data_IF_129242030789
#
_entry.id   IF_129242030789
#
_cell.length_a   1.000
_cell.length_b   1.000
_cell.length_c   1.000
_cell.angle_alpha   90.00
_cell.angle_beta   90.00
_cell.angle_gamma   90.00
#
_symmetry.space_group_name_H-M   'P 1'
#
loop_
_entity.id
_entity.type
_entity.pdbx_description
1 polymer ?
#
# COMPACT_ATOMS: atom_id res chain seq x y z
N UNK A 1 -4.00 11.92 -4.66
CA UNK A 1 -3.92 11.09 -5.90
C UNK A 1 -5.39 11.25 -6.57
N UNK A 2 -5.79 11.45 -8.32
CA UNK A 2 -6.89 10.73 -8.57
C UNK A 2 -7.24 8.91 -8.50
N UNK A 3 -8.33 8.36 -8.36
CA UNK A 3 -8.64 7.24 -8.71
C UNK A 3 -8.03 6.13 -9.87
N UNK A 4 -8.11 7.54 -11.12
CA UNK A 4 -7.09 6.70 -12.04
C UNK A 4 -5.53 6.34 -11.81
N UNK A 5 -4.93 7.29 -11.07
CA UNK A 5 -3.24 7.86 -10.77
C UNK A 5 -3.12 6.52 -9.73
N UNK A 6 -3.46 6.19 -8.36
CA UNK A 6 -3.84 5.22 -7.46
C UNK A 6 -4.14 4.09 -8.42
N UNK A 7 -4.38 3.36 -9.05
CA UNK A 7 -4.35 2.34 -9.76
C UNK A 7 -3.31 1.92 -10.33
N UNK A 8 -2.90 3.07 -11.50
CA UNK A 8 -1.94 2.68 -11.93
C UNK A 8 -0.82 2.65 -10.92
N UNK A 9 -0.62 3.50 -10.03
CA UNK A 9 0.57 2.78 -9.10
C UNK A 9 0.60 1.58 -8.78
N UNK A 10 -0.63 1.17 -8.29
CA UNK A 10 -0.92 -0.16 -7.94
C UNK A 10 -0.68 -1.08 -8.96
N UNK A 11 -0.36 -1.31 -10.15
CA UNK A 11 -0.49 -1.96 -11.23
C UNK A 11 1.61 -1.93 -11.32
N UNK A 12 1.73 -0.90 -11.17
CA UNK A 12 3.17 -0.39 -11.58
C UNK A 12 3.87 -1.17 -10.56
N UNK A 13 3.59 -0.86 -8.97
CA UNK A 13 3.96 -1.49 -7.41
C UNK A 13 4.02 -3.00 -7.73
N UNK A 14 2.33 -3.42 -8.21
CA UNK A 14 2.30 -4.85 -8.12
C UNK A 14 3.39 -5.62 -9.38
N UNK A 15 3.64 -5.18 -10.64
CA UNK A 15 4.51 -5.60 -11.36
C UNK A 15 5.82 -6.03 -10.79
N UNK A 16 6.56 -4.52 -10.18
CA UNK A 16 7.53 -4.75 -9.59
C UNK A 16 7.88 -5.74 -8.45
N UNK A 17 6.60 -5.93 -7.49
CA UNK A 17 6.87 -6.86 -6.71
C UNK A 17 6.94 -8.51 -7.12
N UNK A 18 6.46 -8.45 -8.34
CA UNK A 18 6.20 -9.67 -9.04
C UNK A 18 8.30 -10.08 -9.48
N UNK A 19 8.20 -9.15 -10.20
CA UNK A 19 9.45 -8.97 -10.51
C UNK A 19 10.77 -9.65 -9.43
N UNK A 20 10.97 -8.66 -8.45
CA UNK A 20 11.35 -8.81 -7.16
C UNK A 20 11.46 -10.43 -6.63
N UNK A 21 10.11 -10.91 -6.32
CA UNK A 21 9.70 -12.60 -6.23
C UNK A 21 10.19 -13.35 -7.42
N UNK A 22 10.56 -12.57 -8.44
CA UNK A 22 11.11 -13.73 -9.21
C UNK A 22 13.03 -14.28 -9.38
N UNK A 23 13.29 -12.89 -8.80
CA UNK A 23 14.70 -12.31 -8.74
C UNK A 23 14.88 -13.11 -7.28
N UNK A 24 14.44 -13.27 -6.38
CA UNK A 24 14.34 -13.87 -4.85
C UNK A 24 14.25 -15.72 -5.43
N UNK A 25 13.16 -15.93 -6.41
CA UNK A 25 13.67 -17.49 -6.92
C UNK A 25 14.69 -18.26 -7.42
N UNK A 26 15.26 -16.87 -7.22
CA UNK A 26 17.00 -17.54 -8.35
C UNK A 26 17.84 -17.12 -7.09
N UNK A 27 17.97 -16.47 -6.02
CA UNK A 27 18.34 -16.43 -5.31
C UNK A 27 18.52 -15.87 -4.15
N UNK A 28 18.36 -16.26 -2.97
CA UNK A 28 17.79 -15.05 -1.91
C UNK A 28 18.79 -13.98 -1.34
N UNK A 29 18.20 -12.73 -1.82
CA UNK A 29 19.00 -11.69 -1.65
C UNK A 29 18.15 -11.15 -0.47
N UNK A 30 18.87 -10.57 0.96
CA UNK A 30 18.16 -9.91 1.78
C UNK A 30 17.84 -8.25 1.45
N UNK A 31 18.45 -7.64 0.40
CA UNK A 31 18.50 -6.52 -0.16
C UNK A 31 16.95 -6.54 -0.67
N UNK A 32 16.54 -7.59 -1.49
CA UNK A 32 15.66 -7.89 -2.94
C UNK A 32 14.52 -7.88 -1.47
N UNK A 33 14.61 -8.81 -0.53
CA UNK A 33 13.45 -8.90 0.59
C UNK A 33 12.91 -7.40 1.13
N UNK A 34 14.43 -6.81 1.63
CA UNK A 34 13.67 -5.41 2.29
C UNK A 34 12.69 -4.75 1.52
N UNK A 35 13.24 -4.54 -0.39
CA UNK A 35 12.86 -3.75 -1.45
C UNK A 35 11.28 -4.27 -1.41
N UNK A 36 11.08 -5.85 -1.39
CA UNK A 36 9.81 -6.44 -1.26
C UNK A 36 8.82 -5.91 -0.28
N UNK A 37 9.35 -6.04 0.86
CA UNK A 37 8.89 -5.54 2.18
C UNK A 37 8.30 -4.13 1.92
N UNK A 38 8.91 -3.24 1.43
CA UNK A 38 8.92 -1.93 1.21
C UNK A 38 7.45 -1.61 0.05
N UNK A 39 7.68 -2.15 -0.78
CA UNK A 39 6.95 -1.87 -1.88
C UNK A 39 5.18 -2.41 -1.71
N UNK A 40 5.33 -3.88 -0.74
CA UNK A 40 4.61 -4.60 -0.20
C UNK A 40 3.70 -3.25 0.65
N UNK A 41 4.30 -2.46 1.69
CA UNK A 41 3.80 -1.33 2.65
C UNK A 41 3.41 -0.25 1.49
N UNK A 42 3.41 -0.11 0.47
CA UNK A 42 3.44 0.97 -0.56
C UNK A 42 2.11 0.76 -1.03
N UNK A 43 1.96 -0.71 -1.25
CA UNK A 43 0.78 -1.18 -2.16
C UNK A 43 -0.88 -1.14 -1.10
N UNK A 44 0.04 -1.30 0.29
CA UNK A 44 -1.31 -1.06 1.65
C UNK A 44 -1.51 0.06 1.65
N UNK A 45 -0.30 1.29 1.66
CA UNK A 45 -0.96 2.29 1.22
C UNK A 45 -2.00 2.85 0.21
N UNK A 46 -1.31 2.76 -0.87
CA UNK A 46 -2.03 2.92 -2.07
C UNK A 46 -3.62 2.48 -1.94
N UNK A 47 -3.89 1.04 -1.36
CA UNK A 47 -5.32 0.53 -1.27
C UNK A 47 -5.89 1.17 -0.26
N UNK A 48 -5.21 1.82 1.02
CA UNK A 48 -5.91 2.43 1.78
C UNK A 48 -6.52 3.78 1.17
N UNK A 49 -5.90 4.80 0.40
CA UNK A 49 -5.84 6.00 -0.12
C UNK A 49 -6.71 5.68 -1.40
N UNK A 50 -6.97 4.63 -2.07
CA UNK A 50 -8.37 4.30 -2.92
C UNK A 50 -9.38 3.72 -2.28
N UNK A 51 -9.67 3.13 -1.07
CA UNK A 51 -10.84 2.71 -0.19
C UNK A 51 -11.34 4.22 0.26
N UNK A 52 -10.05 5.59 0.52
CA UNK A 52 -10.36 6.46 1.10
C UNK A 52 -11.43 7.48 0.79
N UNK A 53 -11.10 7.55 -0.51
CA UNK A 53 -11.27 8.32 -1.75
C UNK A 53 -12.98 7.58 -2.52
N UNK A 54 -12.86 6.23 -2.82
CA UNK A 54 -14.27 5.79 -2.80
C UNK A 54 -15.16 6.16 -1.70
N UNK A 55 -14.52 5.99 -0.71
CA UNK A 55 -15.72 6.00 0.09
C UNK A 55 -16.30 7.38 0.66
N UNK A 56 -14.88 8.41 0.27
CA UNK A 56 -15.88 9.73 0.48
C UNK A 56 -16.86 10.35 -0.89
N UNK A 57 -16.22 9.77 -2.31
CA UNK A 57 -17.11 9.52 -3.09
C UNK A 57 -18.57 8.97 -2.65
N UNK A 58 -19.11 8.52 -2.30
CA UNK A 58 -19.51 7.29 -2.15
C UNK A 58 -20.58 8.12 -0.76
N UNK A 59 -19.96 8.32 0.26
CA UNK A 59 -20.93 9.00 1.42
C UNK A 59 -20.87 10.14 1.82
N UNK A 60 -19.80 11.33 1.06
CA UNK A 60 -20.03 12.97 1.05
C UNK A 60 -18.45 12.79 2.61
N UNK A 61 -18.80 14.67 2.53
CA UNK A 61 -16.90 14.93 3.27
C UNK A 61 -17.02 13.99 4.58
N UNK A 62 -15.49 14.08 4.47
CA UNK A 62 -14.69 13.09 5.38
C UNK A 62 -14.25 13.06 6.44
N UNK A 63 -14.89 13.99 7.34
CA UNK A 63 -14.19 14.46 9.17
C UNK A 63 -14.72 13.13 9.86
N UNK A 64 -15.32 12.00 9.37
CA UNK A 64 -15.71 11.02 10.35
C UNK A 64 -14.70 9.94 9.99
N UNK A 65 -13.96 9.52 8.94
CA UNK A 65 -13.34 8.28 8.59
C UNK A 65 -12.05 8.64 9.30
N UNK A 66 -11.26 9.57 9.06
CA UNK A 66 -9.81 9.94 9.05
C UNK A 66 -9.65 9.23 10.91
N UNK A 67 -10.47 9.29 11.39
CA UNK A 67 -10.19 9.04 13.02
C UNK A 67 -9.52 7.88 13.21
N UNK A 68 -10.46 6.56 12.54
CA UNK A 68 -9.56 5.54 12.77
C UNK A 68 -8.59 4.87 12.03
N UNK A 69 -8.14 5.57 11.19
CA UNK A 69 -6.49 4.97 10.34
C UNK A 69 -5.76 5.27 11.29
N UNK A 70 -5.63 6.16 12.16
CA UNK A 70 -4.49 7.05 13.07
C UNK A 70 -4.57 6.06 14.81
N UNK A 71 -5.35 4.98 14.71
CA UNK A 71 -5.25 3.94 15.44
C UNK A 71 -4.76 2.54 15.45
N UNK A 72 -4.40 2.53 13.93
CA UNK A 72 -3.65 1.11 14.05
C UNK A 72 -1.82 1.73 13.52
N UNK A 73 -1.71 2.73 13.90
CA UNK A 73 -0.50 2.96 13.25
C UNK A 73 0.64 2.72 14.15
N UNK A 74 0.18 2.98 15.51
CA UNK A 74 1.17 2.67 17.06
C UNK A 74 1.18 1.71 17.51
N UNK A 75 0.45 0.36 16.94
CA UNK A 75 0.48 -1.32 17.84
C UNK A 75 1.68 -1.97 17.20
N UNK A 76 1.98 -1.81 15.97
CA UNK A 76 3.60 -2.77 15.15
C UNK A 76 4.56 -2.05 15.98
N UNK A 77 4.90 -1.19 16.60
CA UNK A 77 6.29 -0.57 16.91
C UNK A 77 6.93 -1.13 18.37
N UNK A 78 5.98 -1.61 18.91
CA UNK A 78 6.48 -2.27 20.00
C UNK A 78 6.11 -3.65 20.73
N UNK A 79 5.95 -4.25 19.61
CA UNK A 79 5.85 -6.11 20.13
C UNK A 79 7.09 -6.68 19.56
#
# INVERSE_FOLDING_TARGET
>A
MSLTEIHKEIEETSERRTELWHSLSQGYDPATAAELKSLSHQLDQLWDEERTLKAALRFGDRDHIVARARVEERLERAA
#
